data_IF_111586455155
#
_entry.id   IF_111586455155
#
_cell.length_a   1.000
_cell.length_b   1.000
_cell.length_c   1.000
_cell.angle_alpha   90.00
_cell.angle_beta   90.00
_cell.angle_gamma   90.00
#
_symmetry.space_group_name_H-M   'P 1'
#
loop_
_entity.id
_entity.type
_entity.pdbx_description
1 polymer ?
#
# COMPACT_ATOMS: atom_id res chain seq x y z
N UNK A 1 69.08 20.70 53.91
CA UNK A 1 70.41 19.71 53.21
C UNK A 1 69.95 20.91 51.89
N UNK A 2 70.20 21.75 51.48
CA UNK A 2 70.18 22.68 50.45
C UNK A 2 70.81 22.58 48.88
N UNK A 3 70.74 22.67 48.00
CA UNK A 3 71.48 23.34 46.69
C UNK A 3 70.01 22.85 45.91
N UNK A 4 69.11 23.95 45.49
CA UNK A 4 69.31 25.61 44.75
C UNK A 4 69.42 25.52 42.94
N UNK A 5 68.88 26.22 42.21
CA UNK A 5 68.84 26.65 40.80
C UNK A 5 67.87 26.23 40.37
N UNK A 6 67.04 26.63 39.93
CA UNK A 6 66.66 28.04 38.52
C UNK A 6 66.98 27.99 37.52
N UNK A 7 65.52 27.92 36.57
CA UNK A 7 65.71 28.63 35.14
C UNK A 7 66.22 27.79 33.49
N UNK A 8 65.32 27.97 33.21
CA UNK A 8 64.99 27.96 31.63
C UNK A 8 66.06 27.79 30.46
N UNK A 9 65.64 26.80 29.71
CA UNK A 9 65.35 27.08 28.25
C UNK A 9 65.76 26.26 27.17
N UNK A 10 65.04 26.40 26.65
CA UNK A 10 64.45 25.28 25.23
C UNK A 10 65.56 24.75 24.31
N UNK A 11 65.62 23.24 24.17
CA UNK A 11 66.68 22.55 23.25
C UNK A 11 65.12 22.24 22.08
N UNK A 12 64.96 22.71 20.72
CA UNK A 12 64.21 21.61 19.79
C UNK A 12 64.65 20.85 19.19
N UNK A 13 64.09 19.87 19.05
CA UNK A 13 64.28 18.87 18.09
C UNK A 13 63.62 18.35 17.06
N UNK A 14 63.42 19.10 15.96
CA UNK A 14 62.44 18.91 14.89
C UNK A 14 62.83 17.65 14.17
N UNK A 15 61.20 16.87 14.32
CA UNK A 15 61.40 15.56 13.04
C UNK A 15 60.47 15.44 12.17
N UNK A 16 61.06 15.77 10.88
CA UNK A 16 59.95 16.34 10.19
C UNK A 16 59.58 14.63 9.55
N UNK A 17 58.21 14.47 9.59
CA UNK A 17 57.85 13.15 9.28
C UNK A 17 56.79 13.62 8.11
N UNK A 18 56.91 12.61 6.97
CA UNK A 18 56.26 13.29 5.76
C UNK A 18 54.95 12.35 6.39
N UNK A 19 53.67 12.87 6.33
CA UNK A 19 52.75 12.00 6.02
C UNK A 19 51.91 12.61 4.48
N UNK A 20 52.12 11.45 3.63
CA UNK A 20 51.50 11.69 2.47
C UNK A 20 50.01 12.57 2.52
N UNK A 21 49.43 13.32 1.77
CA UNK A 21 48.09 13.78 1.97
C UNK A 21 47.37 12.45 1.01
N UNK A 22 47.15 11.32 1.37
CA UNK A 22 45.77 10.28 1.12
C UNK A 22 45.25 11.64 0.46
N UNK A 23 44.97 11.76 -0.75
CA UNK A 23 43.62 12.25 -1.35
C UNK A 23 42.24 11.30 -0.89
N UNK A 24 41.36 12.14 0.03
CA UNK A 24 40.58 11.95 0.67
C UNK A 24 39.52 12.26 -0.92
N UNK A 25 39.43 11.69 -2.34
CA UNK A 25 38.54 11.66 -2.88
C UNK A 25 36.99 11.41 -2.37
N UNK A 26 36.88 12.03 -1.98
CA UNK A 26 34.81 12.19 -1.28
C UNK A 26 34.60 11.80 -2.83
N UNK A 27 34.34 11.10 -3.16
CA UNK A 27 33.54 10.23 -3.69
C UNK A 27 32.09 10.64 -3.19
N UNK A 28 31.82 11.82 -4.14
CA UNK A 28 30.27 12.64 -3.71
C UNK A 28 29.62 11.57 -4.26
N UNK A 29 28.81 10.70 -3.17
CA UNK A 29 27.57 9.87 -3.05
C UNK A 29 26.75 10.59 -3.97
N UNK A 30 26.01 10.28 -5.17
CA UNK A 30 25.28 10.32 -6.11
C UNK A 30 24.27 11.09 -5.08
N UNK A 31 23.93 12.18 -5.03
CA UNK A 31 22.65 12.69 -4.57
C UNK A 31 21.47 11.77 -4.56
N UNK A 32 21.32 11.22 -3.46
CA UNK A 32 19.69 10.23 -4.12
C UNK A 32 18.84 11.11 -4.79
N UNK A 33 18.46 11.05 -5.59
CA UNK A 33 16.78 11.81 -6.16
C UNK A 33 15.98 11.68 -5.17
N UNK A 34 15.42 12.21 -3.81
CA UNK A 34 14.87 12.91 -3.34
C UNK A 34 13.43 12.00 -4.25
N UNK A 35 13.37 11.04 -3.67
CA UNK A 35 11.82 9.88 -4.21
C UNK A 35 10.24 10.98 -3.75
N UNK A 36 10.25 11.88 -4.70
CA UNK A 36 8.59 12.75 -4.25
C UNK A 36 7.68 11.33 -3.52
N UNK A 37 7.34 12.02 -2.37
CA UNK A 37 6.40 11.33 -1.87
C UNK A 37 4.80 11.74 -2.46
N UNK A 38 4.02 10.91 -2.74
CA UNK A 38 3.12 10.62 -3.78
C UNK A 38 1.59 12.17 -3.27
N UNK A 39 1.36 12.81 -3.68
CA UNK A 39 -0.09 13.69 -3.10
C UNK A 39 -1.02 12.67 -2.72
N UNK A 40 -2.29 13.31 -1.76
CA UNK A 40 -3.20 12.46 -1.86
C UNK A 40 -3.57 12.23 -2.48
N UNK A 41 -3.69 13.48 -3.63
CA UNK A 41 -4.57 13.38 -4.94
C UNK A 41 -4.43 12.51 -5.86
N UNK A 42 -2.76 12.27 -6.47
CA UNK A 42 -2.07 11.30 -6.67
C UNK A 42 -2.52 10.12 -6.52
N UNK A 43 -2.30 9.29 -5.29
CA UNK A 43 -2.51 8.07 -4.74
C UNK A 43 -4.58 7.95 -4.84
N UNK A 44 -4.74 8.43 -4.76
CA UNK A 44 -6.55 8.24 -4.85
C UNK A 44 -6.94 8.41 -6.45
N UNK A 45 -6.04 9.14 -7.03
CA UNK A 45 -6.25 8.87 -8.91
C UNK A 45 -5.98 7.36 -8.93
N UNK A 46 -4.64 6.81 -8.53
CA UNK A 46 -3.87 5.60 -8.95
C UNK A 46 -4.28 4.51 -8.09
N UNK A 47 -5.19 4.95 -7.10
CA UNK A 47 -5.80 3.64 -6.25
C UNK A 47 -7.35 3.43 -7.39
N UNK A 48 -7.67 4.92 -7.78
CA UNK A 48 -9.03 4.52 -8.52
C UNK A 48 -8.94 3.82 -9.80
N UNK A 49 -7.78 3.65 -10.74
CA UNK A 49 -7.53 3.46 -11.82
C UNK A 49 -6.89 1.83 -11.53
N UNK A 50 -6.13 1.70 -10.54
CA UNK A 50 -5.98 0.57 -9.80
C UNK A 50 -7.10 -0.36 -9.46
N UNK A 51 -7.93 0.11 -9.31
CA UNK A 51 -9.02 -1.09 -8.12
C UNK A 51 -10.08 -1.19 -9.58
N UNK A 52 -10.48 -0.42 -10.40
CA UNK A 52 -11.23 -0.29 -11.59
C UNK A 52 -11.10 -1.55 -12.62
N UNK A 53 -11.69 -2.67 -12.64
CA UNK A 53 -11.49 -3.58 -13.12
C UNK A 53 -10.37 -4.49 -12.81
N UNK A 54 -10.69 -4.49 -11.76
CA UNK A 54 -9.55 -5.43 -10.67
C UNK A 54 -10.45 -6.65 -10.51
N UNK A 55 -9.60 -8.30 -10.86
CA UNK A 55 -10.06 -9.08 -10.04
C UNK A 55 -9.25 -9.79 -8.65
N UNK A 56 -10.43 -9.84 -7.44
CA UNK A 56 -9.43 -10.46 -6.06
C UNK A 56 -9.70 -12.02 -5.86
N UNK A 57 -8.53 -12.45 -5.81
CA UNK A 57 -8.76 -14.23 -6.26
C UNK A 57 -7.96 -14.66 -4.60
N UNK A 58 -8.67 -15.46 -3.47
CA UNK A 58 -7.93 -15.45 -2.36
C UNK A 58 -8.89 -16.43 -1.60
N UNK A 59 -8.92 -16.88 0.21
CA UNK A 59 -9.40 -17.14 0.80
C UNK A 59 -9.97 -16.89 1.99
N UNK A 60 -10.52 -17.69 2.67
CA UNK A 60 -10.97 -17.05 3.87
C UNK A 60 -11.25 -18.12 5.05
N UNK A 61 -10.93 -17.52 6.11
CA UNK A 61 -11.25 -18.70 7.63
C UNK A 61 -12.03 -17.75 8.12
N UNK A 62 -12.96 -19.03 9.05
CA UNK A 62 -13.57 -18.22 9.84
C UNK A 62 -13.55 -18.96 11.51
N UNK A 63 -12.91 -17.99 12.29
CA UNK A 63 -12.95 -18.16 13.77
C UNK A 63 -13.98 -19.23 14.07
N UNK A 64 -12.86 -20.27 15.26
CA UNK A 64 -14.04 -20.89 16.07
C UNK A 64 -14.18 -22.22 14.83
N UNK A 65 -14.32 -22.47 13.56
CA UNK A 65 -14.49 -23.20 12.67
C UNK A 65 -13.31 -24.51 12.17
N UNK A 66 -13.34 -25.90 12.35
CA UNK A 66 -12.25 -26.60 11.56
C UNK A 66 -12.13 -26.70 10.30
N UNK A 67 -11.24 -26.81 9.71
CA UNK A 67 -11.87 -27.22 7.75
C UNK A 67 -10.37 -26.00 7.13
N UNK A 68 -9.86 -26.13 7.56
CA UNK A 68 -8.95 -24.60 6.43
C UNK A 68 -9.49 -23.05 6.18
N UNK A 69 -8.72 -23.07 5.56
CA UNK A 69 -9.28 -21.87 4.60
C UNK A 69 -10.24 -22.12 3.31
N UNK A 70 -11.17 -21.11 3.32
CA UNK A 70 -12.32 -21.47 1.49
C UNK A 70 -12.05 -20.88 0.50
N UNK A 71 -12.29 -21.15 -0.38
CA UNK A 71 -11.73 -20.02 -1.58
C UNK A 71 -12.98 -19.11 -2.07
N UNK A 72 -12.23 -17.28 -2.44
CA UNK A 72 -13.56 -16.46 -3.20
C UNK A 72 -12.57 -16.10 -4.23
N UNK A 73 -13.34 -15.15 -4.89
CA UNK A 73 -13.43 -14.09 -5.43
C UNK A 73 -14.55 -12.85 -5.93
N UNK A 74 -13.23 -11.89 -6.23
CA UNK A 74 -14.69 -10.87 -6.33
C UNK A 74 -13.77 -9.96 -7.64
N UNK A 75 -14.68 -9.25 -7.93
CA UNK A 75 -14.28 -8.42 -9.37
C UNK A 75 -15.24 -7.09 -8.95
N UNK A 76 -13.86 -5.97 -9.39
CA UNK A 76 -13.90 -5.01 -8.69
C UNK A 76 -14.38 -4.18 -10.21
N UNK A 77 -15.38 -3.86 -10.82
CA UNK A 77 -15.83 -3.44 -11.87
C UNK A 77 -15.51 -2.03 -12.38
N UNK A 78 -15.80 -1.41 -11.10
CA UNK A 78 -15.53 0.46 -10.66
C UNK A 78 -15.39 0.40 -9.41
N UNK A 79 -14.32 1.38 -9.54
CA UNK A 79 -14.42 2.03 -7.62
C UNK A 79 -14.02 3.66 -8.16
N UNK A 80 -14.77 4.49 -7.32
CA UNK A 80 -15.18 5.85 -7.71
C UNK A 80 -14.97 6.19 -6.36
N UNK A 81 -14.19 7.65 -6.17
CA UNK A 81 -13.94 8.27 -4.81
C UNK A 81 -15.03 9.50 -4.89
N UNK A 82 -16.30 9.24 -3.67
CA UNK A 82 -17.18 9.87 -3.59
C UNK A 82 -16.31 11.43 -2.78
N UNK A 83 -17.36 12.21 -2.96
CA UNK A 83 -17.01 13.88 -2.62
C UNK A 83 -17.29 13.82 -0.90
N UNK A 84 -17.66 12.83 -0.60
CA UNK A 84 -17.78 13.30 1.24
C UNK A 84 -16.71 12.08 1.91
N UNK A 85 -15.70 12.60 2.54
CA UNK A 85 -14.63 11.61 3.58
C UNK A 85 -13.75 11.08 2.82
N UNK A 86 -13.48 9.74 3.38
CA UNK A 86 -12.75 8.55 3.08
C UNK A 86 -13.61 7.74 2.10
N UNK A 87 -15.17 8.11 1.77
CA UNK A 87 -15.94 7.66 0.97
C UNK A 87 -15.61 6.67 -0.31
N UNK A 88 -16.07 5.57 -0.37
CA UNK A 88 -16.00 5.12 -2.06
C UNK A 88 -16.83 4.28 -2.50
N UNK A 89 -17.59 4.35 -3.53
CA UNK A 89 -18.29 3.37 -4.25
C UNK A 89 -18.09 2.63 -5.31
N UNK A 90 -17.89 1.34 -4.66
CA UNK A 90 -17.41 0.05 -5.76
C UNK A 90 -18.68 -0.33 -6.54
N UNK A 91 -18.81 -0.51 -7.72
CA UNK A 91 -19.45 -2.14 -8.09
C UNK A 91 -18.75 -3.21 -8.86
N UNK A 92 -18.83 -4.32 -7.75
CA UNK A 92 -18.51 -5.08 -6.99
C UNK A 92 -19.22 -6.46 -7.85
N UNK A 93 -18.51 -7.68 -8.00
CA UNK A 93 -19.33 -9.02 -8.23
C UNK A 93 -18.71 -9.40 -7.57
N UNK A 94 -19.38 -11.39 -6.78
CA UNK A 94 -18.77 -12.33 -6.49
C UNK A 94 -19.10 -13.58 -7.62
N UNK A 95 -19.92 -13.10 -8.49
CA UNK A 95 -20.33 -14.08 -9.73
C UNK A 95 -20.38 -13.39 -10.90
N UNK A 96 -20.55 -13.31 -11.82
CA UNK A 96 -20.59 -12.87 -13.31
C UNK A 96 -21.83 -12.49 -13.30
N UNK A 97 -23.23 -12.51 -12.89
CA UNK A 97 -24.34 -11.78 -13.31
C UNK A 97 -25.00 -11.04 -12.38
N UNK A 98 -24.00 -10.42 -11.03
CA UNK A 98 -24.79 -9.93 -10.39
C UNK A 98 -23.65 -9.13 -9.64
N UNK A 99 -23.59 -7.29 -10.32
CA UNK A 99 -22.80 -6.08 -10.24
C UNK A 99 -23.58 -5.33 -8.43
N UNK A 100 -23.11 -5.06 -7.29
CA UNK A 100 -23.72 -4.97 -6.69
C UNK A 100 -23.07 -3.48 -6.02
N UNK A 101 -23.37 -2.37 -5.89
CA UNK A 101 -23.06 -1.24 -4.99
C UNK A 101 -22.48 -1.20 -4.02
N UNK A 102 -21.20 -1.31 -3.26
CA UNK A 102 -20.89 -1.24 -2.16
C UNK A 102 -20.15 -0.22 -1.65
N UNK A 103 -20.58 0.61 -1.36
CA UNK A 103 -20.31 1.54 -0.49
C UNK A 103 -19.19 1.45 0.51
N UNK A 104 -17.95 1.87 0.48
CA UNK A 104 -16.68 1.48 1.61
C UNK A 104 -15.70 2.61 2.04
N UNK A 105 -15.29 2.79 3.27
CA UNK A 105 -14.61 4.14 3.17
C UNK A 105 -13.18 3.46 2.57
N UNK A 106 -12.33 3.89 2.07
CA UNK A 106 -10.60 3.53 2.04
C UNK A 106 -10.19 4.44 2.90
N UNK A 107 -9.22 4.49 4.17
CA UNK A 107 -8.54 4.69 4.73
C UNK A 107 -6.92 4.42 4.25
N UNK A 108 -5.95 5.22 4.73
CA UNK A 108 -4.15 4.99 4.30
C UNK A 108 -3.54 4.63 5.87
N UNK A 109 -2.77 4.00 5.49
CA UNK A 109 -1.40 3.81 6.28
C UNK A 109 -0.48 4.27 5.52
N UNK A 110 0.09 5.46 5.46
CA UNK A 110 1.06 6.28 4.92
C UNK A 110 0.80 6.26 3.01
N UNK A 111 1.21 5.17 2.26
CA UNK A 111 0.85 5.37 1.03
C UNK A 111 -0.08 3.59 0.50
N UNK A 112 0.05 3.33 1.93
CA UNK A 112 -1.01 1.94 1.72
C UNK A 112 -2.98 1.91 1.66
N UNK A 113 -3.48 1.82 0.60
CA UNK A 113 -4.58 1.81 1.49
C UNK A 113 -5.21 0.35 1.87
N UNK A 114 -6.30 0.88 2.76
CA UNK A 114 -7.37 0.20 3.77
C UNK A 114 -8.78 0.18 3.66
N UNK A 115 -9.43 -0.70 3.16
CA UNK A 115 -10.71 -0.91 2.45
C UNK A 115 -11.01 -1.53 4.47
N UNK A 116 -12.35 -0.55 4.42
CA UNK A 116 -12.87 -0.22 5.93
C UNK A 116 -14.32 -0.06 6.29
N UNK A 117 -14.97 -0.85 6.75
CA UNK A 117 -16.62 -0.66 6.83
C UNK A 117 -16.67 -1.04 8.36
N UNK A 118 -17.63 -0.50 9.37
CA UNK A 118 -17.90 -0.35 10.45
C UNK A 118 -19.47 -1.05 10.52
N UNK A 119 -19.79 -2.36 10.62
CA UNK A 119 -21.39 -2.50 10.94
C UNK A 119 -22.31 -1.87 9.87
N UNK A 120 -21.37 -1.50 8.60
CA UNK A 120 -22.26 -1.64 7.69
C UNK A 120 -23.66 -2.47 6.88
N UNK A 121 -24.39 -1.84 6.68
CA UNK A 121 -25.52 -2.61 6.15
C UNK A 121 -25.99 -2.64 5.00
N UNK A 122 -25.53 -3.63 3.87
CA UNK A 122 -25.36 -3.84 2.79
C UNK A 122 -26.86 -4.44 2.33
N UNK A 123 -27.85 -3.47 1.57
CA UNK A 123 -29.44 -4.50 1.70
C UNK A 123 -29.21 -5.69 0.85
N UNK A 124 -30.15 -6.89 0.93
CA UNK A 124 -29.86 -7.87 0.96
C UNK A 124 -28.76 -9.15 0.75
N UNK A 125 -28.02 -8.43 1.88
CA UNK A 125 -27.01 -8.77 2.26
C UNK A 125 -26.27 -9.28 3.39
N UNK A 126 -26.72 -8.42 4.52
CA UNK A 126 -26.49 -8.64 6.00
C UNK A 126 -25.53 -7.18 6.40
N UNK A 127 -24.92 -7.33 7.29
CA UNK A 127 -24.02 -6.48 8.30
C UNK A 127 -22.81 -6.79 8.34
N UNK A 128 -21.90 -5.94 7.47
CA UNK A 128 -20.09 -6.33 7.67
C UNK A 128 -19.47 -5.44 8.12
N UNK A 129 -18.40 -6.23 8.73
CA UNK A 129 -17.35 -5.47 8.77
C UNK A 129 -15.92 -5.55 8.47
N UNK A 130 -15.12 -4.82 7.79
CA UNK A 130 -13.75 -5.51 7.68
C UNK A 130 -12.89 -4.43 7.52
N UNK A 131 -11.36 -4.74 7.97
CA UNK A 131 -10.07 -3.74 7.23
C UNK A 131 -9.27 -5.03 7.22
N UNK A 132 -8.72 -4.56 5.60
CA UNK A 132 -8.48 -5.07 4.63
C UNK A 132 -6.99 -4.42 4.04
N UNK A 133 -6.33 -4.67 3.96
CA UNK A 133 -5.18 -3.38 3.53
C UNK A 133 -4.75 -4.25 1.85
N UNK A 134 -4.36 -3.10 1.29
CA UNK A 134 -4.23 -3.23 -0.68
C UNK A 134 -2.46 -3.79 -0.41
N UNK A 135 -1.86 -4.30 -0.73
CA UNK A 135 -0.19 -3.98 -1.05
C UNK A 135 0.20 -5.01 -1.79
N UNK A 136 1.12 -4.22 -2.64
CA UNK A 136 1.81 -4.88 -3.30
C UNK A 136 1.23 -6.04 -4.60
N UNK A 137 0.16 -5.86 -4.88
CA UNK A 137 -0.93 -7.10 -5.61
C UNK A 137 -1.29 -7.97 -4.97
N UNK A 138 -1.23 -7.67 -3.59
CA UNK A 138 -2.22 -8.32 -2.67
C UNK A 138 -2.67 -7.86 -1.73
N UNK A 139 -3.64 -8.66 -0.81
CA UNK A 139 -5.18 -8.17 0.29
C UNK A 139 -4.62 -8.96 1.19
N UNK A 140 -5.03 -9.16 2.61
CA UNK A 140 -5.13 -9.11 3.49
C UNK A 140 -5.64 -8.75 4.40
N UNK A 141 -6.49 -9.27 5.27
CA UNK A 141 -7.72 -8.55 6.20
C UNK A 141 -8.32 -9.10 7.09
N UNK A 142 -8.96 -9.14 8.28
CA UNK A 142 -10.15 -9.07 9.00
C UNK A 142 -12.02 -9.29 8.02
N UNK A 143 -12.73 -9.87 8.87
CA UNK A 143 -14.32 -9.90 8.03
C UNK A 143 -14.76 -10.15 9.04
N UNK A 144 -16.09 -9.74 9.41
CA UNK A 144 -17.23 -10.04 10.16
C UNK A 144 -18.45 -9.62 9.22
N UNK A 145 -19.51 -11.20 9.30
CA UNK A 145 -20.94 -10.62 9.22
C UNK A 145 -21.81 -11.19 9.83
N UNK A 146 -22.11 -10.43 10.85
CA UNK A 146 -22.90 -10.43 12.41
C UNK A 146 -22.04 -10.91 13.63
N UNK A 147 -22.69 -11.71 13.94
CA UNK A 147 -21.63 -12.54 14.74
C UNK A 147 -20.26 -13.51 14.31
N UNK A 148 -19.97 -13.54 13.15
CA UNK A 148 -19.36 -14.33 12.76
C UNK A 148 -18.36 -13.63 12.20
N UNK A 149 -16.84 -13.98 12.29
CA UNK A 149 -15.89 -13.13 11.94
C UNK A 149 -14.34 -14.06 11.38
N UNK A 150 -13.94 -13.40 10.85
CA UNK A 150 -12.28 -14.66 10.01
C UNK A 150 -11.07 -13.34 9.69
N UNK A 151 -10.61 -14.16 9.17
CA UNK A 151 -9.27 -13.84 8.28
C UNK A 151 -9.35 -13.58 6.54
N UNK A 152 -9.21 -12.98 5.55
CA UNK A 152 -9.33 -12.95 4.27
C UNK A 152 -7.91 -12.59 3.44
N UNK A 153 -7.30 -13.65 2.60
CA UNK A 153 -5.97 -12.99 2.12
C UNK A 153 -6.22 -13.92 0.48
N UNK A 154 -5.70 -12.86 -0.36
CA UNK A 154 -5.64 -13.15 -1.90
C UNK A 154 -4.29 -12.50 -2.33
N UNK A 155 -4.64 -12.50 -3.86
CA UNK A 155 -3.91 -11.68 -4.92
C UNK A 155 -4.97 -10.56 -5.56
N UNK A 156 -4.38 -9.62 -6.03
CA UNK A 156 -4.91 -8.81 -7.42
C UNK A 156 -4.51 -8.66 -8.57
N UNK A 157 -5.15 -9.07 -9.51
CA UNK A 157 -4.83 -9.31 -10.88
C UNK A 157 -5.91 -8.48 -11.85
N UNK A 158 -5.30 -7.43 -12.59
CA UNK A 158 -5.99 -6.85 -14.02
C UNK A 158 -6.37 -7.79 -14.56
N UNK A 159 -8.15 -7.00 -14.59
CA UNK A 159 -8.86 -7.73 -15.93
C UNK A 159 -8.60 -7.66 -17.00
N UNK A 160 -8.27 -8.23 -18.44
CA UNK A 160 -8.46 -7.72 -19.67
C UNK A 160 -9.11 -6.73 -20.06
N UNK A 161 -8.59 -5.22 -20.40
CA UNK A 161 -9.85 -4.49 -20.98
C UNK A 161 -10.14 -4.87 -22.33
N UNK A 162 -11.56 -5.30 -22.04
CA UNK A 162 -12.27 -5.79 -22.95
C UNK A 162 -12.68 -4.78 -24.03
N UNK A 163 -11.82 -4.80 -25.34
CA UNK A 163 -12.02 -3.96 -26.35
C UNK A 163 -13.60 -3.72 -26.52
N UNK A 164 -14.11 -2.75 -26.41
CA UNK A 164 -15.60 -2.15 -27.24
C UNK A 164 -15.53 -3.14 -28.69
N UNK A 165 -16.41 -3.67 -29.07
CA UNK A 165 -16.61 -4.21 -30.24
C UNK A 165 -16.73 -3.06 -31.14
N UNK A 166 -15.96 -2.40 -32.11
CA UNK A 166 -15.87 -1.44 -33.28
C UNK A 166 -16.96 -1.67 -33.94
N UNK A 167 -18.51 -0.71 -33.78
CA UNK A 167 -19.32 -0.79 -34.27
C UNK A 167 -18.97 -0.70 -36.03
N UNK A 168 -19.19 -2.07 -36.58
CA UNK A 168 -19.66 -2.61 -38.14
C UNK A 168 -20.27 -1.21 -38.57
N UNK A 169 -19.75 -0.55 -39.68
CA UNK A 169 -20.90 0.73 -39.98
C UNK A 169 -21.80 0.25 -40.86
N UNK A 170 -23.19 0.39 -41.10
CA UNK A 170 -23.94 -0.34 -41.28
C UNK A 170 -23.73 -0.48 -43.11
N UNK A 171 -24.82 -1.72 -43.80
CA UNK A 171 -24.38 -1.46 -45.12
C UNK A 171 -24.71 -0.15 -46.14
N UNK A 172 -24.18 0.50 -46.81
CA UNK A 172 -25.00 1.04 -47.43
C UNK A 172 -26.45 0.11 -48.57
#
# INVERSE_FOLDING_TARGET
>A
MSLRHLSWAMLTTLALGLVAPALHAQEAAPAAAEAKTPTAEELIKNLEKELTGMKLTGRFTTIGKEGGAKEESYVIHKATKMPDGNLWMLSASMNEKTKIPVPIDIEWAGTTPILSMTEMAIPGLGTFSCRVVLYDGMYAGTWRHGKVTGHLFGTMEKLPVDEKPEAKPAPK
#
